data_IF_969403645457
#
_entry.id   IF_969403645457
#
_cell.length_a   1.000
_cell.length_b   1.000
_cell.length_c   1.000
_cell.angle_alpha   90.00
_cell.angle_beta   90.00
_cell.angle_gamma   90.00
#
_symmetry.space_group_name_H-M   'P 1'
#
loop_
_entity.id
_entity.type
_entity.pdbx_description
1 polymer ?
#
# COMPACT_ATOMS: atom_id res chain seq x y z
N UNK A 1 1.78 -19.74 11.72
CA UNK A 1 2.75 -18.35 10.99
C UNK A 1 3.90 -18.95 11.05
N UNK A 2 4.61 -18.70 9.54
CA UNK A 2 5.70 -19.02 9.42
C UNK A 2 6.90 -17.34 9.29
N UNK A 3 7.97 -17.28 10.06
CA UNK A 3 9.10 -16.31 9.93
C UNK A 3 10.12 -16.52 9.41
N UNK A 4 10.96 -15.53 8.41
CA UNK A 4 11.95 -15.74 7.71
C UNK A 4 12.51 -14.49 7.89
N UNK A 5 13.88 -14.36 8.00
CA UNK A 5 14.83 -13.14 8.04
C UNK A 5 15.42 -13.00 6.52
N UNK A 6 15.63 -12.20 5.74
CA UNK A 6 16.24 -12.28 4.34
C UNK A 6 17.51 -11.26 4.57
N UNK A 7 17.98 -11.22 3.85
CA UNK A 7 19.49 -10.08 3.76
C UNK A 7 18.83 -9.93 2.60
N UNK A 8 19.34 -8.14 2.61
CA UNK A 8 19.28 -7.54 1.47
C UNK A 8 20.40 -7.06 0.56
N UNK A 9 20.52 -7.49 -0.55
CA UNK A 9 21.73 -7.23 -1.09
C UNK A 9 22.62 -6.08 -1.10
N UNK A 10 23.87 -5.72 -0.45
CA UNK A 10 24.76 -4.95 -1.30
C UNK A 10 25.38 -5.08 -2.32
N UNK A 11 25.09 -6.41 -3.45
CA UNK A 11 25.78 -6.19 -4.29
C UNK A 11 24.81 -6.49 -5.41
N UNK A 12 25.43 -6.22 -6.84
CA UNK A 12 24.74 -6.33 -8.25
C UNK A 12 23.87 -7.23 -8.36
N UNK A 13 24.30 -8.74 -7.58
CA UNK A 13 23.15 -9.80 -7.45
C UNK A 13 21.76 -9.38 -6.56
N UNK A 14 20.91 -8.93 -7.03
CA UNK A 14 19.50 -8.63 -7.04
C UNK A 14 18.80 -10.53 -6.64
N UNK A 15 19.08 -10.48 -4.88
CA UNK A 15 18.57 -11.62 -3.79
C UNK A 15 16.53 -11.33 -4.14
N UNK A 16 16.12 -12.15 -4.92
CA UNK A 16 14.52 -12.06 -5.16
C UNK A 16 13.74 -13.45 -4.10
N UNK A 17 12.77 -12.55 -3.19
CA UNK A 17 12.37 -13.66 -1.96
C UNK A 17 10.88 -13.19 -2.52
N UNK A 18 10.39 -14.73 -3.94
CA UNK A 18 9.27 -14.63 -4.22
C UNK A 18 8.13 -15.38 -3.30
N UNK A 19 7.09 -15.26 -3.14
CA UNK A 19 6.34 -16.02 -2.28
C UNK A 19 4.92 -16.09 -3.10
N UNK A 20 3.85 -17.15 -3.05
CA UNK A 20 4.91 -18.69 -2.56
C UNK A 20 5.89 -18.63 -3.48
N UNK A 21 6.89 -20.19 -2.87
CA UNK A 21 7.94 -19.96 -3.92
C UNK A 21 7.75 -21.12 -4.64
N UNK A 22 8.56 -20.56 -6.00
CA UNK A 22 8.37 -21.06 -7.49
C UNK A 22 7.65 -20.08 -8.12
N UNK A 23 6.62 -18.68 -7.28
CA UNK A 23 6.41 -18.36 -8.69
C UNK A 23 7.04 -17.29 -9.00
N UNK A 24 6.52 -16.86 -10.05
CA UNK A 24 7.57 -15.66 -10.86
C UNK A 24 6.47 -14.07 -10.63
N UNK A 25 7.79 -13.30 -10.50
CA UNK A 25 7.35 -12.00 -10.03
C UNK A 25 6.32 -11.27 -11.52
N UNK A 26 5.24 -11.28 -10.97
CA UNK A 26 4.06 -10.71 -12.03
C UNK A 26 3.78 -11.37 -12.74
N UNK A 27 3.44 -12.52 -12.69
CA UNK A 27 2.73 -13.83 -13.03
C UNK A 27 1.05 -13.39 -12.42
N UNK A 28 0.50 -14.55 -13.76
CA UNK A 28 -1.29 -13.68 -13.58
C UNK A 28 -1.41 -14.52 -12.22
N UNK A 29 -0.84 -15.30 -11.60
CA UNK A 29 -1.22 -15.74 -9.95
C UNK A 29 -0.86 -15.35 -9.27
N UNK A 30 -1.04 -15.52 -7.58
CA UNK A 30 -1.01 -14.68 -6.53
C UNK A 30 0.58 -14.84 -6.08
N UNK A 31 1.50 -13.69 -6.31
CA UNK A 31 2.97 -13.61 -6.05
C UNK A 31 3.09 -12.62 -5.48
N UNK A 32 3.95 -12.19 -4.42
CA UNK A 32 4.56 -11.00 -3.84
C UNK A 32 6.32 -11.60 -3.94
N UNK A 33 6.71 -10.29 -4.11
CA UNK A 33 8.11 -10.55 -4.18
C UNK A 33 8.81 -9.16 -3.19
N UNK A 34 9.67 -9.64 -2.31
CA UNK A 34 10.55 -8.89 -1.33
C UNK A 34 12.23 -8.62 -2.41
N UNK A 35 12.15 -7.44 -2.55
CA UNK A 35 14.27 -7.61 -3.13
C UNK A 35 14.76 -6.37 -2.27
N UNK A 36 15.71 -5.95 -2.16
CA UNK A 36 16.30 -4.83 -2.14
C UNK A 36 17.87 -4.49 -2.24
N UNK A 37 18.36 -3.76 -2.70
CA UNK A 37 19.39 -3.38 -3.01
C UNK A 37 20.09 -1.58 -3.18
N UNK A 38 20.94 -0.92 -3.48
CA UNK A 38 22.02 -0.15 -3.67
C UNK A 38 22.19 0.23 -5.31
N UNK A 39 21.06 1.43 -5.59
CA UNK A 39 21.35 1.87 -6.59
C UNK A 39 22.04 3.24 -7.12
N UNK A 40 22.51 2.70 -8.14
CA UNK A 40 24.29 3.43 -8.55
C UNK A 40 24.20 4.65 -9.17
N UNK A 41 23.58 5.01 -9.73
CA UNK A 41 22.96 6.25 -10.54
C UNK A 41 23.03 6.16 -12.11
N UNK A 42 23.14 4.45 -12.72
CA UNK A 42 22.56 4.41 -13.73
C UNK A 42 20.80 4.62 -14.05
N UNK A 43 20.71 5.36 -14.95
CA UNK A 43 19.12 5.51 -15.36
C UNK A 43 18.45 4.00 -15.51
N UNK A 44 18.22 3.60 -15.07
CA UNK A 44 16.44 2.41 -14.79
C UNK A 44 15.21 2.67 -14.86
N UNK A 45 14.79 1.64 -15.42
CA UNK A 45 13.16 1.88 -16.02
C UNK A 45 12.73 0.99 -14.79
N UNK A 46 11.63 1.32 -13.82
CA UNK A 46 10.92 -0.02 -12.83
C UNK A 46 9.40 0.16 -13.27
N UNK A 47 8.68 -0.80 -13.35
CA UNK A 47 7.29 -0.62 -13.62
C UNK A 47 6.85 -1.54 -14.62
N UNK A 48 5.86 -1.75 -15.01
CA UNK A 48 5.38 -2.77 -16.66
C UNK A 48 3.93 -3.04 -16.48
N UNK A 49 3.35 -3.77 -17.38
CA UNK A 49 2.27 -4.05 -17.28
C UNK A 49 1.95 -5.49 -16.97
N UNK A 50 0.90 -5.06 -15.53
CA UNK A 50 0.14 -6.38 -14.90
C UNK A 50 1.61 -5.98 -13.43
N UNK A 51 2.29 -5.45 -13.23
CA UNK A 51 2.96 -5.42 -12.28
C UNK A 51 3.03 -4.08 -11.39
N UNK A 52 2.54 -4.29 -10.28
CA UNK A 52 2.87 -2.77 -8.98
C UNK A 52 3.59 -2.98 -8.30
N UNK A 53 4.00 -1.89 -7.97
CA UNK A 53 5.51 -2.20 -6.39
C UNK A 53 5.12 -1.26 -5.60
N UNK A 54 5.68 -1.17 -4.51
CA UNK A 54 6.12 -0.18 -3.31
C UNK A 54 7.56 -0.32 -3.22
N UNK A 55 8.00 0.97 -3.05
CA UNK A 55 9.01 0.84 -2.83
C UNK A 55 9.85 2.16 -1.92
N UNK A 56 10.42 1.92 -1.03
CA UNK A 56 10.87 3.08 0.17
C UNK A 56 12.46 3.08 -0.22
N UNK A 57 13.23 3.99 0.42
CA UNK A 57 14.43 4.42 0.32
C UNK A 57 14.87 3.98 1.22
N UNK A 58 16.30 3.13 1.94
CA UNK A 58 16.11 2.80 2.74
C UNK A 58 17.82 4.46 3.64
N UNK A 59 17.82 4.48 2.27
CA UNK A 59 19.34 5.59 2.37
C UNK A 59 19.48 6.40 0.77
N UNK A 60 19.82 7.57 0.75
CA UNK A 60 20.32 8.44 -0.05
C UNK A 60 18.94 9.64 -0.73
N UNK A 61 19.15 9.05 -2.00
CA UNK A 61 17.67 10.24 -2.81
C UNK A 61 17.81 9.66 -4.63
N UNK A 62 16.33 9.57 -4.92
CA UNK A 62 16.42 9.04 -6.38
C UNK A 62 15.52 10.72 -6.68
N UNK A 63 15.57 10.53 -8.15
CA UNK A 63 14.71 11.49 -9.03
C UNK A 63 13.78 10.61 -9.70
N UNK A 64 12.28 9.87 -9.43
CA UNK A 64 11.30 9.38 -10.07
C UNK A 64 10.76 10.13 -11.46
N UNK A 65 10.45 9.90 -12.48
CA UNK A 65 10.43 10.11 -13.32
C UNK A 65 8.87 8.84 -14.23
N UNK A 66 8.09 9.72 -14.20
CA UNK A 66 6.85 9.18 -14.27
C UNK A 66 6.56 9.17 -16.06
N UNK A 67 5.85 8.07 -16.41
CA UNK A 67 5.39 8.10 -18.08
C UNK A 67 4.38 9.42 -18.18
N UNK A 68 3.82 9.58 -17.45
CA UNK A 68 2.86 10.92 -17.74
C UNK A 68 3.75 12.06 -17.47
N UNK A 69 5.15 12.03 -17.25
CA UNK A 69 5.65 13.38 -17.03
C UNK A 69 5.96 14.07 -16.10
N UNK A 70 5.36 13.21 -14.79
CA UNK A 70 5.63 13.58 -13.63
C UNK A 70 6.75 13.29 -12.66
N UNK A 71 7.59 14.14 -12.04
CA UNK A 71 8.66 14.36 -11.01
C UNK A 71 8.69 14.45 -9.81
N UNK A 72 9.32 13.54 -9.14
CA UNK A 72 9.57 13.28 -7.82
C UNK A 72 10.68 13.31 -7.07
N UNK A 73 10.79 14.03 -6.51
CA UNK A 73 12.43 13.81 -5.38
C UNK A 73 11.97 12.80 -4.34
N UNK A 74 13.13 11.46 -4.19
CA UNK A 74 12.56 10.82 -2.99
C UNK A 74 13.92 10.77 -2.12
N UNK A 75 13.99 10.97 -0.79
CA UNK A 75 14.82 10.79 -0.03
C UNK A 75 14.72 9.69 0.58
N UNK A 76 15.76 9.09 1.80
CA UNK A 76 15.83 8.10 2.93
C UNK A 76 14.29 7.94 3.82
N UNK A 77 13.67 7.10 3.97
CA UNK A 77 12.58 7.19 4.39
C UNK A 77 10.64 7.41 3.56
N UNK A 78 11.36 8.08 2.28
CA UNK A 78 10.13 8.46 1.58
C UNK A 78 10.04 6.93 0.48
N UNK A 79 8.40 7.05 0.60
CA UNK A 79 7.79 5.56 -0.12
C UNK A 79 7.29 6.10 -1.51
N UNK A 80 7.43 5.25 -2.34
CA UNK A 80 6.92 5.86 -3.53
C UNK A 80 6.22 4.37 -4.19
N UNK A 81 5.17 4.47 -5.13
CA UNK A 81 4.73 2.75 -6.08
C UNK A 81 4.86 3.55 -7.31
N UNK A 82 4.17 2.23 -8.04
CA UNK A 82 4.04 1.81 -9.47
C UNK A 82 3.20 1.10 -9.65
N UNK A 83 1.66 1.58 -10.04
CA UNK A 83 0.96 0.79 -10.42
C UNK A 83 1.07 0.18 -11.74
N UNK A 84 0.09 -0.80 -12.59
CA UNK A 84 0.06 -1.68 -12.85
C UNK A 84 0.29 -1.44 -14.68
N UNK A 85 -0.13 0.00 -15.47
CA UNK A 85 0.68 0.73 -16.85
C UNK A 85 1.95 1.59 -16.08
N UNK A 86 2.21 1.84 -15.06
CA UNK A 86 3.27 2.91 -14.84
C UNK A 86 4.90 2.55 -15.34
N UNK A 87 5.26 3.45 -15.69
CA UNK A 87 6.59 3.43 -16.16
C UNK A 87 7.78 4.56 -15.66
N UNK A 88 8.42 3.87 -14.34
CA UNK A 88 9.43 5.08 -13.76
C UNK A 88 10.95 4.64 -14.21
N UNK A 89 11.25 5.90 -14.52
CA UNK A 89 12.62 6.27 -14.72
C UNK A 89 13.24 6.50 -13.66
N UNK A 90 14.23 5.82 -13.02
CA UNK A 90 15.02 6.14 -11.60
C UNK A 90 16.40 6.91 -11.97
N UNK A 91 16.67 7.55 -11.28
CA UNK A 91 17.91 8.62 -11.93
C UNK A 91 18.59 9.00 -10.05
N UNK A 92 19.72 8.99 -9.75
CA UNK A 92 20.04 9.08 -8.15
C UNK A 92 21.20 7.96 -7.75
N UNK A 93 21.43 8.09 -6.61
CA UNK A 93 22.20 7.09 -5.71
C UNK A 93 21.19 6.46 -4.53
N UNK A 94 20.92 5.51 -4.27
CA UNK A 94 20.04 5.25 -3.08
C UNK A 94 20.46 3.97 -2.82
N UNK A 95 19.99 3.48 -1.34
CA UNK A 95 19.59 2.13 -0.90
C UNK A 95 18.20 2.02 -1.15
N UNK A 96 17.07 1.12 -1.59
CA UNK A 96 15.80 1.33 -1.72
C UNK A 96 15.72 -0.37 -1.42
N UNK A 97 14.48 -0.86 -0.92
CA UNK A 97 13.67 -1.95 -0.53
C UNK A 97 12.52 -1.71 -1.77
N UNK A 98 12.23 -2.93 -1.96
CA UNK A 98 10.88 -2.77 -2.75
C UNK A 98 10.11 -4.41 -2.66
N UNK A 99 8.82 -3.89 -2.47
CA UNK A 99 7.65 -4.88 -2.67
C UNK A 99 7.08 -4.63 -4.04
N UNK A 100 7.07 -5.95 -4.93
CA UNK A 100 6.73 -6.19 -6.58
C UNK A 100 5.39 -7.23 -6.08
N UNK A 101 4.23 -6.58 -6.86
CA UNK A 101 2.91 -7.68 -6.58
C UNK A 101 2.43 -7.66 -7.80
N UNK A 102 2.35 -9.29 -8.34
CA UNK A 102 1.03 -9.53 -9.09
C UNK A 102 -0.16 -9.68 -8.89
N UNK A 103 -0.92 -10.26 -9.70
CA UNK A 103 -2.57 -9.83 -10.16
C UNK A 103 -2.90 -10.40 -9.02
N UNK A 104 -3.85 -9.95 -8.20
CA UNK A 104 -4.75 -10.36 -7.63
C UNK A 104 -3.93 -10.23 -5.77
N UNK A 105 -2.49 -9.39 -5.77
CA UNK A 105 -2.46 -8.99 -4.16
C UNK A 105 -2.34 -7.62 -4.18
N UNK A 106 -3.82 -7.25 -2.72
CA UNK A 106 -3.28 -6.08 -2.20
C UNK A 106 -2.41 -6.07 -1.42
N UNK A 107 -1.44 -4.51 -1.26
CA UNK A 107 -0.52 -4.45 -0.87
C UNK A 107 -0.10 -2.41 -0.61
N UNK A 108 0.96 -2.44 0.52
CA UNK A 108 1.11 -1.10 0.79
C UNK A 108 2.55 -1.08 1.92
N UNK A 109 3.32 -0.22 1.68
CA UNK A 109 4.47 0.07 3.19
C UNK A 109 4.16 1.26 3.74
N UNK A 110 4.02 0.55 4.88
CA UNK A 110 4.28 1.99 5.79
C UNK A 110 5.25 2.09 7.08
N UNK A 111 5.55 3.03 7.05
CA UNK A 111 6.97 3.34 8.26
C UNK A 111 5.61 4.02 9.77
N UNK A 112 6.60 3.52 11.01
CA UNK A 112 6.26 4.00 12.12
C UNK A 112 7.66 4.27 13.07
N UNK A 113 7.49 5.12 13.84
CA UNK A 113 8.49 5.09 15.14
C UNK A 113 8.50 4.13 16.26
N UNK A 114 9.11 2.63 16.36
CA UNK A 114 9.31 2.15 17.12
C UNK A 114 9.97 2.48 18.77
N UNK A 115 9.19 3.02 19.43
CA UNK A 115 9.64 3.69 20.96
C UNK A 115 9.83 1.84 21.95
N UNK A 116 10.88 1.60 22.50
CA UNK A 116 11.31 0.69 22.67
C UNK A 116 9.91 -0.55 22.03
N UNK A 117 9.05 -0.94 23.42
CA UNK A 117 8.31 -2.37 22.50
C UNK A 117 7.15 -1.70 21.71
N UNK A 118 6.61 -2.58 20.71
CA UNK A 118 5.65 -2.79 20.38
C UNK A 118 4.58 -3.87 19.48
N UNK A 119 3.62 -4.81 19.62
CA UNK A 119 3.13 -5.23 19.17
C UNK A 119 2.56 -5.14 18.27
N UNK A 120 2.71 -5.79 17.02
CA UNK A 120 1.66 -5.40 16.06
C UNK A 120 1.29 -6.73 15.05
N UNK A 121 -0.42 -6.72 15.31
CA UNK A 121 -1.16 -7.71 14.38
C UNK A 121 -0.71 -7.97 13.09
N UNK A 122 -0.26 -9.73 12.63
CA UNK A 122 -0.10 -10.10 11.33
C UNK A 122 -1.25 -11.01 11.21
N UNK A 123 -1.32 -10.82 9.70
CA UNK A 123 -2.36 -11.93 9.18
C UNK A 123 -3.92 -10.84 8.86
N UNK A 124 -5.13 -11.32 7.95
CA UNK A 124 -5.62 -10.75 8.16
C UNK A 124 -6.69 -11.65 8.09
N UNK A 125 -7.09 -12.83 7.71
CA UNK A 125 -7.73 -13.90 8.21
C UNK A 125 -8.44 -13.99 6.96
N UNK A 126 -8.51 -13.16 6.03
CA UNK A 126 -9.44 -13.53 4.83
C UNK A 126 -8.08 -13.61 3.24
N UNK A 127 -7.24 -14.52 3.72
CA UNK A 127 -6.34 -15.00 2.46
C UNK A 127 -4.50 -14.55 3.27
N UNK A 128 -3.93 -15.14 2.33
CA UNK A 128 -2.75 -15.45 2.60
C UNK A 128 -2.12 -13.82 2.73
N UNK A 129 -1.21 -13.60 3.47
CA UNK A 129 -0.44 -12.48 3.75
C UNK A 129 0.89 -12.45 4.24
N UNK A 130 1.79 -11.74 3.84
CA UNK A 130 3.30 -11.16 4.16
C UNK A 130 3.56 -10.15 4.43
N UNK A 131 4.63 -9.98 5.45
CA UNK A 131 4.55 -8.74 6.24
C UNK A 131 6.09 -8.57 6.22
N UNK A 132 6.97 -7.77 5.36
CA UNK A 132 8.16 -7.68 5.98
C UNK A 132 8.29 -6.24 6.84
N UNK A 133 9.17 -6.67 7.48
CA UNK A 133 9.64 -5.21 8.83
C UNK A 133 11.01 -5.00 8.47
N UNK A 134 11.77 -3.60 8.27
CA UNK A 134 12.80 -3.35 7.71
C UNK A 134 13.00 -2.24 9.00
N UNK A 135 14.49 -1.90 9.28
CA UNK A 135 14.82 -1.16 10.18
C UNK A 135 15.57 -0.05 9.13
N UNK A 136 14.86 1.27 9.15
CA UNK A 136 15.52 2.28 8.33
C UNK A 136 16.54 3.43 8.78
N UNK A 137 16.66 3.06 10.25
CA UNK A 137 17.68 3.75 11.10
C UNK A 137 18.45 3.13 11.85
N UNK A 138 18.17 2.13 12.13
CA UNK A 138 18.45 1.58 13.46
C UNK A 138 18.15 0.21 13.29
N UNK A 139 18.15 -0.56 14.19
CA UNK A 139 17.93 -2.55 14.24
C UNK A 139 17.13 -2.33 15.55
N UNK A 140 15.79 -4.17 15.25
CA UNK A 140 15.26 -4.22 16.10
C UNK A 140 15.43 -5.67 15.94
N UNK A 141 14.88 -6.09 17.51
CA UNK A 141 14.31 -7.45 17.18
C UNK A 141 12.84 -7.94 17.42
N UNK A 142 12.38 -9.01 16.29
CA UNK A 142 11.02 -9.52 16.46
C UNK A 142 11.25 -10.50 17.06
N UNK A 143 9.94 -10.69 18.12
CA UNK A 143 9.81 -12.17 18.62
C UNK A 143 8.30 -12.81 18.58
N UNK A 144 7.96 -14.06 18.39
CA UNK A 144 7.01 -14.86 18.15
C UNK A 144 6.93 -16.01 18.90
N UNK A 145 6.29 -16.38 19.62
CA UNK A 145 6.10 -17.60 20.13
C UNK A 145 7.23 -18.03 21.17
N UNK A 146 8.22 -16.91 21.60
CA UNK A 146 9.51 -17.07 22.62
C UNK A 146 10.83 -17.16 21.10
N UNK A 147 10.39 -17.39 19.72
CA UNK A 147 11.78 -17.59 19.19
C UNK A 147 11.81 -15.87 18.34
N UNK A 148 13.19 -15.64 18.40
CA UNK A 148 13.99 -14.21 18.42
C UNK A 148 14.52 -13.72 16.67
N UNK A 149 14.20 -12.98 16.07
CA UNK A 149 14.50 -12.26 14.94
C UNK A 149 15.52 -11.34 14.84
N UNK A 150 16.56 -11.26 14.95
CA UNK A 150 17.02 -9.86 14.92
C UNK A 150 17.24 -9.21 13.47
N UNK A 151 16.72 -8.18 13.39
CA UNK A 151 16.84 -7.23 11.97
C UNK A 151 17.84 -6.87 11.92
N UNK A 152 18.50 -6.61 11.42
CA UNK A 152 19.94 -5.62 11.24
C UNK A 152 19.83 -4.45 9.97
N UNK A 153 20.46 -3.61 9.96
CA UNK A 153 21.01 -2.91 8.55
C UNK A 153 20.72 -3.86 7.55
N UNK A 154 20.21 -3.84 6.61
CA UNK A 154 20.29 -4.38 4.99
C UNK A 154 19.81 -6.08 5.43
N UNK A 155 18.65 -6.11 6.37
CA UNK A 155 18.21 -7.14 5.97
C UNK A 155 16.44 -7.23 6.36
N UNK A 156 15.42 -8.30 6.28
CA UNK A 156 14.09 -7.57 6.58
C UNK A 156 13.93 -8.99 7.34
N UNK A 157 12.29 -8.78 8.58
CA UNK A 157 12.08 -10.12 8.87
C UNK A 157 10.77 -9.91 7.95
N UNK A 158 10.36 -11.12 7.18
CA UNK A 158 9.31 -11.67 6.96
C UNK A 158 8.52 -12.39 7.65
N UNK A 159 7.02 -12.58 8.22
CA UNK A 159 6.05 -12.68 8.30
C UNK A 159 5.29 -13.44 7.75
N UNK A 160 4.89 -14.60 7.56
CA UNK A 160 4.14 -15.02 6.38
C UNK A 160 2.71 -15.68 7.37
N UNK A 161 1.51 -15.01 6.78
CA UNK A 161 0.14 -15.56 7.51
C UNK A 161 -0.59 -16.22 6.70
N UNK A 162 -0.88 -17.34 6.97
CA UNK A 162 -1.97 -18.38 5.86
C UNK A 162 -3.25 -18.35 6.04
N UNK A 163 -4.29 -18.56 5.14
CA UNK A 163 -5.87 -18.17 5.49
C UNK A 163 -6.41 -18.52 6.62
N UNK A 164 -6.60 -17.76 7.19
CA UNK A 164 -7.64 -17.63 8.26
C UNK A 164 -6.41 -17.62 9.50
N UNK A 165 -5.80 -17.70 8.91
CA UNK A 165 -4.48 -17.17 10.19
C UNK A 165 -4.07 -15.57 11.00
N UNK A 166 -3.96 -15.25 11.64
CA UNK A 166 -3.71 -14.32 12.01
C UNK A 166 -3.22 -14.43 13.66
N UNK A 167 -1.91 -13.30 14.06
CA UNK A 167 -1.47 -13.32 15.39
C UNK A 167 -0.71 -11.89 15.78
N UNK A 168 0.29 -12.03 16.92
CA UNK A 168 0.59 -11.05 17.07
C UNK A 168 2.01 -11.30 16.98
N UNK A 169 2.81 -10.15 16.87
CA UNK A 169 4.74 -10.03 16.91
C UNK A 169 5.02 -8.90 18.07
N UNK A 170 5.68 -8.65 18.48
CA UNK A 170 6.59 -8.35 19.46
C UNK A 170 7.73 -7.53 18.67
N UNK A 171 7.45 -5.99 18.35
CA UNK A 171 9.04 -5.69 18.07
C UNK A 171 9.47 -4.92 19.10
N UNK A 172 11.29 -5.15 19.75
CA UNK A 172 11.75 -4.30 20.46
C UNK A 172 12.90 -3.55 19.69
N UNK A 173 13.01 -2.15 20.18
CA UNK A 173 14.06 -1.80 19.35
C UNK A 173 15.25 -2.10 20.06
N UNK A 174 16.59 -1.85 19.44
CA UNK A 174 17.88 -2.51 19.59
C UNK A 174 18.49 -1.33 20.73
N UNK A 175 18.40 -0.55 21.19
CA UNK A 175 18.68 0.80 21.81
C UNK A 175 17.90 2.26 21.89
N UNK A 176 18.13 2.91 20.80
CA UNK A 176 17.29 3.96 21.02
C UNK A 176 15.82 3.86 19.85
N UNK A 177 15.04 4.81 19.99
CA UNK A 177 13.79 4.55 19.22
C UNK A 177 14.24 4.80 17.26
N UNK A 178 13.71 3.80 16.76
CA UNK A 178 14.10 4.03 15.17
C UNK A 178 12.86 4.09 14.58
N UNK A 179 12.92 4.33 13.24
CA UNK A 179 12.32 3.99 11.80
C UNK A 179 11.90 2.77 11.75
N UNK A 180 10.78 2.21 11.45
CA UNK A 180 10.74 0.90 10.95
C UNK A 180 9.96 0.97 9.63
N UNK A 181 10.36 0.49 8.65
CA UNK A 181 9.28 -0.14 7.64
C UNK A 181 8.45 -1.16 7.42
N UNK A 182 7.22 -1.34 6.90
CA UNK A 182 6.60 -2.23 7.33
C UNK A 182 5.43 -2.55 5.96
N UNK A 183 5.78 -3.69 4.99
CA UNK A 183 6.12 -3.62 3.47
C UNK A 183 4.72 -4.52 4.12
N UNK A 184 3.32 -4.77 3.57
CA UNK A 184 2.11 -5.63 3.87
C UNK A 184 1.93 -6.09 2.37
N UNK A 185 1.81 -7.23 2.24
CA UNK A 185 0.83 -7.65 1.11
C UNK A 185 0.24 -8.78 1.69
N UNK A 186 -1.36 -8.55 1.22
CA UNK A 186 -2.41 -9.41 0.99
C UNK A 186 -3.06 -10.03 0.04
N UNK A 187 -3.33 -11.53 -0.35
CA UNK A 187 -4.18 -12.05 -1.17
C UNK A 187 -5.56 -11.20 -1.56
N UNK A 188 -6.16 -10.70 -2.77
CA UNK A 188 -6.99 -10.80 -2.92
C UNK A 188 -8.11 -11.70 -3.30
N UNK A 189 -9.62 -11.91 -3.17
CA UNK A 189 -10.53 -12.19 -3.53
C UNK A 189 -10.50 -11.62 -5.05
N UNK A 190 -10.57 -12.85 -5.79
CA UNK A 190 -10.74 -12.84 -7.09
C UNK A 190 -11.49 -11.52 -7.64
N UNK A 191 -12.71 -11.04 -7.08
CA UNK A 191 -13.29 -10.19 -7.06
C UNK A 191 -13.19 -8.81 -6.46
N UNK A 192 -12.57 -8.07 -7.20
CA UNK A 192 -12.37 -6.67 -6.29
C UNK A 192 -13.37 -5.45 -7.32
N UNK A 193 -14.68 -5.18 -6.59
CA UNK A 193 -15.56 -4.12 -7.18
C UNK A 193 -15.11 -2.89 -7.73
N UNK A 194 -14.20 -2.47 -6.75
CA UNK A 194 -12.97 -1.29 -7.11
C UNK A 194 -12.57 -1.33 -8.80
N UNK A 195 -11.84 -2.40 -8.60
CA UNK A 195 -10.83 -2.83 -9.70
C UNK A 195 -11.76 -3.42 -11.14
N UNK A 196 -12.58 -3.57 -10.75
CA UNK A 196 -13.92 -4.09 -11.66
C UNK A 196 -14.48 -2.55 -12.34
N UNK A 197 -14.57 -1.73 -11.72
CA UNK A 197 -14.96 -0.64 -12.16
C UNK A 197 -13.58 0.79 -12.32
N UNK A 198 -12.43 -0.01 -12.24
CA UNK A 198 -11.63 1.04 -12.89
C UNK A 198 -10.42 1.93 -11.78
N UNK A 199 -10.88 1.64 -10.39
CA UNK A 199 -10.31 2.54 -9.81
C UNK A 199 -8.95 2.25 -9.61
N UNK A 200 -7.96 3.35 -10.01
CA UNK A 200 -6.90 3.12 -10.08
C UNK A 200 -6.43 4.28 -8.33
N UNK A 201 -5.55 3.53 -7.52
CA UNK A 201 -5.02 4.26 -6.29
C UNK A 201 -3.95 4.99 -6.78
N UNK A 202 -3.49 6.23 -6.75
CA UNK A 202 -2.14 6.97 -7.17
C UNK A 202 -1.38 7.56 -5.33
N UNK A 203 -1.77 7.75 -4.37
CA UNK A 203 -1.12 7.51 -3.17
C UNK A 203 -1.65 7.03 -2.18
N UNK A 204 -0.90 6.69 -1.05
CA UNK A 204 -1.40 5.57 0.29
C UNK A 204 0.02 6.22 1.31
N UNK A 205 -0.62 6.76 2.59
CA UNK A 205 -0.08 7.02 3.57
C UNK A 205 -0.88 6.29 4.81
N UNK A 206 -0.78 6.28 5.79
CA UNK A 206 -1.78 5.87 7.17
C UNK A 206 -2.59 7.16 7.38
N UNK A 207 -3.85 6.47 7.07
CA UNK A 207 -5.21 7.07 7.10
C UNK A 207 -5.42 8.05 6.11
N UNK A 208 -4.60 7.31 4.87
CA UNK A 208 -4.96 8.29 3.82
C UNK A 208 -5.03 8.03 2.27
N UNK A 209 -5.45 8.14 1.67
CA UNK A 209 -5.89 7.53 0.21
C UNK A 209 -6.38 8.74 -0.33
N UNK A 210 -5.78 8.53 -1.84
CA UNK A 210 -5.98 9.29 -3.49
C UNK A 210 -5.76 8.17 -4.25
N UNK A 211 -7.43 8.01 -5.00
CA UNK A 211 -7.47 7.24 -6.03
C UNK A 211 -8.14 8.29 -7.85
N UNK A 212 -7.65 8.08 -8.78
CA UNK A 212 -8.31 8.23 -9.85
C UNK A 212 -9.43 6.59 -10.77
N UNK A 213 -10.85 7.51 -11.02
CA UNK A 213 -11.24 6.36 -12.22
C UNK A 213 -11.32 7.13 -13.28
N UNK A 214 -10.69 6.83 -14.28
CA UNK A 214 -11.19 7.05 -15.80
C UNK A 214 -12.38 6.80 -16.33
N UNK A 215 -13.54 7.77 -16.39
CA UNK A 215 -14.41 7.64 -17.05
C UNK A 215 -15.25 6.95 -18.30
N UNK A 216 -16.09 5.74 -18.31
CA UNK A 216 -16.42 4.95 -19.44
C UNK A 216 -17.65 5.35 -19.31
N UNK A 217 -18.50 4.66 -20.70
CA UNK A 217 -19.99 4.82 -20.61
C UNK A 217 -20.70 4.04 -19.75
N UNK A 218 -19.96 3.36 -19.20
CA UNK A 218 -20.82 2.08 -18.36
C UNK A 218 -20.77 2.56 -16.81
N UNK A 219 -19.76 3.97 -17.09
CA UNK A 219 -20.24 4.59 -15.43
C UNK A 219 -21.19 5.54 -15.50
N UNK A 220 -22.36 5.82 -16.34
CA UNK A 220 -22.87 6.87 -16.45
C UNK A 220 -24.51 6.83 -16.11
N UNK A 221 -24.89 7.24 -15.83
CA UNK A 221 -26.64 7.02 -15.91
C UNK A 221 -27.31 7.65 -16.90
N UNK A 222 -28.52 7.35 -17.42
CA UNK A 222 -29.61 7.83 -18.39
C UNK A 222 -29.58 8.94 -18.27
N UNK A 223 -29.24 9.56 -17.64
CA UNK A 223 -29.17 11.31 -17.85
C UNK A 223 -27.76 12.16 -18.25
N UNK A 224 -27.01 11.39 -18.67
CA UNK A 224 -25.84 11.54 -18.90
C UNK A 224 -24.81 12.32 -17.27
N UNK A 225 -24.77 11.90 -16.77
CA UNK A 225 -23.87 12.26 -15.47
C UNK A 225 -23.13 11.35 -15.14
N UNK A 226 -22.28 11.06 -14.62
CA UNK A 226 -22.00 9.42 -13.78
C UNK A 226 -22.77 9.15 -12.49
N UNK A 227 -23.10 8.53 -12.29
CA UNK A 227 -23.78 7.06 -11.70
C UNK A 227 -23.32 7.51 -10.23
N UNK A 228 -24.51 7.80 -9.47
CA UNK A 228 -24.47 8.18 -8.12
C UNK A 228 -23.63 6.61 -7.13
N UNK A 229 -23.77 5.56 -7.72
CA UNK A 229 -23.31 4.31 -7.06
C UNK A 229 -21.48 4.18 -7.62
N UNK A 230 -21.37 4.91 -8.64
CA UNK A 230 -19.79 4.53 -9.03
C UNK A 230 -19.30 5.77 -8.54
N UNK A 231 -19.80 6.81 -8.02
CA UNK A 231 -19.37 7.61 -6.97
C UNK A 231 -19.10 7.30 -5.63
N UNK A 232 -20.32 6.43 -5.34
CA UNK A 232 -20.19 5.85 -4.12
C UNK A 232 -18.55 4.56 -3.77
N UNK A 233 -19.08 3.92 -5.08
CA UNK A 233 -18.02 3.11 -5.24
C UNK A 233 -16.38 3.28 -5.16
N UNK A 234 -16.28 4.54 -6.03
CA UNK A 234 -15.09 5.25 -5.67
C UNK A 234 -14.58 5.86 -4.18
N UNK A 235 -15.33 6.23 -3.49
CA UNK A 235 -15.15 6.89 -2.37
C UNK A 235 -15.41 5.60 -1.23
N UNK A 236 -15.96 4.51 -1.28
CA UNK A 236 -15.69 3.04 -0.30
C UNK A 236 -14.55 2.73 -0.57
N UNK A 237 -13.95 3.05 -2.04
CA UNK A 237 -12.91 1.98 -2.27
C UNK A 237 -11.65 2.80 -1.77
N UNK A 238 -11.51 4.31 -1.63
CA UNK A 238 -10.64 4.88 -1.28
C UNK A 238 -10.34 4.92 0.06
N UNK A 239 -11.76 5.16 1.18
CA UNK A 239 -11.94 5.22 2.36
C UNK A 239 -11.66 3.81 2.84
N UNK A 240 -11.69 2.38 2.19
CA UNK A 240 -11.60 1.13 2.63
C UNK A 240 -9.88 1.26 2.96
N UNK A 241 -9.12 1.91 1.73
CA UNK A 241 -7.59 1.67 1.52
C UNK A 241 -7.22 2.36 2.48
N UNK A 242 -7.56 3.73 2.69
CA UNK A 242 -7.34 4.74 4.11
C UNK A 242 -7.44 4.02 5.39
N UNK A 243 -8.48 3.11 5.83
CA UNK A 243 -8.76 2.85 7.06
C UNK A 243 -7.66 1.39 7.03
N UNK A 244 -7.74 0.67 5.85
CA UNK A 244 -6.53 -0.51 6.32
C UNK A 244 -5.47 -0.03 6.26
N UNK A 245 -4.79 0.60 6.25
CA UNK A 245 -3.31 1.38 6.37
C UNK A 245 -3.10 1.74 7.55
N UNK A 246 -4.07 1.95 8.77
CA UNK A 246 -4.21 2.52 9.99
C UNK A 246 -3.47 0.80 10.75
N UNK A 247 -3.65 0.04 10.09
CA UNK A 247 -3.64 -1.82 10.50
C UNK A 247 -5.07 -2.47 10.66
N UNK A 248 -5.06 -3.43 10.43
CA UNK A 248 -6.54 -4.18 10.88
C UNK A 248 -7.47 -4.42 9.79
N UNK A 249 -7.74 -5.20 9.84
CA UNK A 249 -8.97 -5.47 8.93
C UNK A 249 -10.43 -4.25 9.74
N UNK A 250 -10.77 -3.67 8.68
CA UNK A 250 -12.09 -2.88 8.85
C UNK A 250 -13.20 -3.22 7.76
N UNK A 251 -14.02 -3.05 8.51
CA UNK A 251 -15.20 -2.50 7.68
C UNK A 251 -16.70 -1.18 7.89
N UNK A 252 -17.09 -1.50 6.84
CA UNK A 252 -18.12 0.08 6.40
C UNK A 252 -19.22 -0.18 7.45
N UNK A 253 -19.22 0.49 8.76
CA UNK A 253 -20.77 0.41 9.36
C UNK A 253 -21.45 1.26 8.86
N UNK A 254 -21.32 2.83 8.61
CA UNK A 254 -22.22 3.45 8.35
C UNK A 254 -21.56 4.32 7.35
N UNK A 255 -22.49 5.05 6.23
CA UNK A 255 -22.15 5.95 5.62
C UNK A 255 -23.51 7.00 4.95
N UNK A 256 -22.87 8.48 4.81
CA UNK A 256 -23.37 9.71 4.07
C UNK A 256 -22.58 9.94 3.00
N UNK A 257 -23.59 10.10 2.15
CA UNK A 257 -23.10 10.63 0.65
C UNK A 257 -23.90 12.41 0.27
N UNK A 258 -23.11 13.06 -0.09
CA UNK A 258 -23.53 14.12 -0.60
C UNK A 258 -23.27 14.32 -1.57
N UNK A 259 -24.24 14.37 -2.64
CA UNK A 259 -24.22 14.50 -4.22
C UNK A 259 -24.31 16.08 -4.36
N UNK A 260 -23.05 16.91 -4.33
CA UNK A 260 -23.35 18.38 -4.59
C UNK A 260 -23.47 18.81 -5.81
N UNK A 261 -22.38 18.24 -6.95
CA UNK A 261 -22.51 18.47 -8.45
C UNK A 261 -22.84 17.61 -9.00
N UNK A 262 -23.53 17.47 -10.19
CA UNK A 262 -23.63 16.89 -11.42
C UNK A 262 -22.57 16.31 -12.41
N UNK A 263 -21.62 15.51 -12.37
CA UNK A 263 -20.91 15.22 -13.16
C UNK A 263 -20.96 15.01 -14.29
N UNK A 264 -21.16 15.68 -15.55
CA UNK A 264 -21.27 15.45 -16.99
C UNK A 264 -20.27 15.37 -17.66
N UNK A 265 -19.95 14.22 -18.28
CA UNK A 265 -18.97 13.23 -18.72
C UNK A 265 -17.34 13.72 -18.69
N UNK A 266 -17.38 14.03 -17.54
CA UNK A 266 -15.52 13.87 -16.93
C UNK A 266 -14.71 13.03 -17.69
N UNK A 267 -13.51 13.39 -17.87
CA UNK A 267 -12.76 12.51 -18.35
C UNK A 267 -12.44 11.75 -17.27
N UNK A 268 -11.95 11.89 -16.20
CA UNK A 268 -11.98 11.19 -15.02
C UNK A 268 -12.81 11.61 -13.89
N UNK A 269 -12.23 10.92 -12.25
CA UNK A 269 -12.59 11.95 -11.17
C UNK A 269 -11.43 11.43 -10.16
N UNK A 270 -11.20 12.24 -9.26
CA UNK A 270 -10.22 12.22 -8.37
C UNK A 270 -10.93 11.98 -6.37
N UNK A 271 -10.47 10.71 -6.27
CA UNK A 271 -10.89 10.98 -4.93
C UNK A 271 -10.10 10.95 -4.04
N UNK A 272 -10.46 11.64 -2.72
CA UNK A 272 -9.47 11.86 -1.53
C UNK A 272 -10.04 11.97 -0.16
N UNK A 273 -9.45 11.01 0.66
CA UNK A 273 -9.83 10.67 1.98
C UNK A 273 -9.09 11.39 3.00
N UNK A 274 -10.19 11.86 4.26
CA UNK A 274 -9.22 12.66 4.97
C UNK A 274 -9.65 12.10 6.45
N UNK A 275 -8.91 11.58 7.17
CA UNK A 275 -9.18 10.94 8.25
C UNK A 275 -10.01 12.33 9.62
N UNK A 276 -11.04 11.67 9.95
CA UNK A 276 -11.99 12.36 11.51
C UNK A 276 -11.42 12.35 12.32
N UNK A 277 -11.47 10.77 12.64
CA UNK A 277 -11.16 10.38 13.93
C UNK A 277 -10.34 8.73 13.80
N UNK A 278 -9.23 8.74 14.22
CA UNK A 278 -8.64 7.35 13.91
C UNK A 278 -8.96 6.85 15.67
N UNK A 279 -9.42 6.32 16.08
CA UNK A 279 -10.08 4.84 16.99
C UNK A 279 -9.55 4.09 17.38
N UNK A 280 -9.60 3.27 18.06
CA UNK A 280 -8.83 1.55 18.26
C UNK A 280 -10.20 0.94 17.55
N UNK A 281 -11.32 1.18 18.02
CA UNK A 281 -12.58 0.19 17.01
C UNK A 281 -13.14 1.04 16.34
N UNK A 282 -13.46 2.54 16.31
CA UNK A 282 -14.06 3.52 15.31
C UNK A 282 -13.22 4.19 14.96
N UNK A 283 -12.99 3.95 13.38
CA UNK A 283 -12.47 5.27 12.52
C UNK A 283 -13.47 6.00 11.68
N UNK A 284 -13.43 7.03 11.50
CA UNK A 284 -14.39 8.12 10.79
C UNK A 284 -13.39 9.00 9.55
N UNK A 285 -13.77 8.81 8.25
CA UNK A 285 -13.60 9.51 7.14
C UNK A 285 -13.96 10.54 6.49
N UNK A 286 -13.56 11.61 5.93
CA UNK A 286 -14.47 12.22 4.79
C UNK A 286 -13.41 11.75 3.37
N UNK A 287 -14.20 11.34 2.11
CA UNK A 287 -13.46 11.76 1.21
C UNK A 287 -14.50 12.39 0.00
N UNK A 288 -13.69 13.62 -0.11
CA UNK A 288 -14.03 14.59 -1.35
C UNK A 288 -13.95 13.23 -2.93
N UNK A 289 -14.62 13.92 -3.81
CA UNK A 289 -14.54 13.47 -5.03
C UNK A 289 -15.33 14.72 -6.20
N UNK A 290 -13.68 14.98 -6.89
CA UNK A 290 -13.65 15.76 -8.06
C UNK A 290 -13.42 15.52 -9.18
N UNK A 291 -14.10 16.29 -10.18
CA UNK A 291 -13.75 15.76 -11.39
C UNK A 291 -12.49 16.51 -12.06
N UNK A 292 -12.10 16.64 -13.32
CA UNK A 292 -11.01 16.64 -14.05
C UNK A 292 -10.98 18.67 -14.47
N UNK A 293 -11.95 19.00 -13.98
CA UNK A 293 -11.94 20.70 -13.76
C UNK A 293 -11.77 21.08 -12.03
N UNK A 294 -11.29 20.30 -11.36
CA UNK A 294 -11.63 20.32 -10.00
C UNK A 294 -12.42 20.38 -9.02
N UNK A 295 -13.75 20.69 -9.89
CA UNK A 295 -14.73 20.66 -9.59
C UNK A 295 -15.24 19.76 -7.91
N UNK A 296 -15.69 19.84 -7.23
CA UNK A 296 -16.03 19.11 -6.59
C UNK A 296 -17.34 18.51 -6.86
N UNK A 297 -17.38 17.11 -7.14
CA UNK A 297 -18.27 16.33 -6.87
C UNK A 297 -19.63 16.28 -5.99
N UNK A 298 -18.64 15.44 -4.95
CA UNK A 298 -19.40 14.85 -4.01
C UNK A 298 -18.65 15.01 -2.49
N UNK A 299 -18.99 14.83 -1.35
CA UNK A 299 -18.18 14.51 -0.53
C UNK A 299 -19.21 12.75 0.50
N UNK A 300 -18.46 12.07 1.07
CA UNK A 300 -18.96 11.14 1.72
C UNK A 300 -18.18 11.07 2.66
N UNK A 301 -19.18 10.99 4.23
CA UNK A 301 -18.33 10.68 5.14
C UNK A 301 -18.47 9.27 5.15
N UNK A 302 -17.72 8.28 6.26
CA UNK A 302 -17.18 6.76 6.63
C UNK A 302 -17.20 6.67 8.12
N UNK A 303 -17.67 5.73 8.63
CA UNK A 303 -17.75 5.30 9.62
C UNK A 303 -17.29 3.77 9.57
N UNK A 304 -16.04 3.34 10.20
CA UNK A 304 -15.64 1.64 9.94
C UNK A 304 -15.40 1.87 11.33
N UNK A 305 -15.78 0.09 11.39
CA UNK A 305 -15.33 -0.68 12.94
C UNK A 305 -14.18 -1.73 12.28
N UNK A 306 -13.74 -1.96 13.59
CA UNK A 306 -12.10 -2.57 13.37
C UNK A 306 -12.44 -3.39 14.14
N UNK A 307 -12.49 -4.51 13.45
CA UNK A 307 -13.01 -6.37 13.24
C UNK A 307 -11.54 -6.83 14.77
N UNK A 308 -10.81 -5.91 14.47
CA UNK A 308 -9.20 -6.80 15.20
C UNK A 308 -9.57 -6.28 17.23
N UNK A 309 -9.36 -7.28 17.98
CA UNK A 309 -9.50 -6.47 18.89
C UNK A 309 -8.63 -5.95 20.01
#
# INVERSE_FOLDING_TARGET
MEIEKILLGQSSEKENYVYPENSMPGSEAFSICFNGGYFNGEKTCIGGKGISGYHILTEGSLMCTYNDGRKIKVEAGDIFNCETEDRVELEGNAGIFNMIMGNGVRGFIRTFQLKGKKMMRVGEGVGESYIAFIGLNGTFTLEYEGEKFYCEKDSAVIVHAGKKEFGSVMLTADGEDISVAAASGVQLLKHDFGKFIGVRFLERSEGYCKARLDIRPDHMNPIGTVHGGCLFTLADAVCGMAASSIGGVSTTVDSHIQFLNAAFRPKYLIAESFPKKIGRKIRSFCVEIKDDQDKLIATVDFIFYSLQD
#
